data_IF_716977422382
#
_entry.id   IF_716977422382
#
_cell.length_a   1.000
_cell.length_b   1.000
_cell.length_c   1.000
_cell.angle_alpha   90.00
_cell.angle_beta   90.00
_cell.angle_gamma   90.00
#
_symmetry.space_group_name_H-M   'P 1'
#
loop_
_entity.id
_entity.type
_entity.pdbx_description
1 polymer ?
#
# COMPACT_ATOMS: atom_id res chain seq x y z
N UNK A 1 -11.75 4.63 -0.15
CA UNK A 1 -11.92 3.43 0.81
C UNK A 1 -10.69 3.26 0.86
N UNK A 2 -10.47 2.70 2.31
CA UNK A 2 -9.20 2.11 2.69
C UNK A 2 -8.98 0.48 2.70
N UNK A 3 -8.53 -0.33 1.66
CA UNK A 3 -8.43 -1.85 2.11
C UNK A 3 -7.45 -2.23 3.61
N UNK A 4 -8.12 -3.02 3.90
CA UNK A 4 -7.74 -3.44 5.47
C UNK A 4 -7.12 -4.57 5.24
N UNK A 5 -5.51 -4.63 5.61
CA UNK A 5 -5.40 -6.57 5.64
C UNK A 5 -6.09 -7.08 6.03
N UNK A 6 -5.77 -8.59 5.83
CA UNK A 6 -6.73 -9.86 6.52
C UNK A 6 -5.67 -9.83 8.01
N UNK A 7 -5.14 -9.40 8.74
CA UNK A 7 -4.21 -9.17 9.98
C UNK A 7 -4.32 -8.01 10.32
N UNK A 8 -4.91 -6.95 10.19
CA UNK A 8 -5.57 -5.82 10.57
C UNK A 8 -7.17 -6.11 10.85
N UNK A 9 -7.81 -6.57 10.25
CA UNK A 9 -9.11 -7.21 10.41
C UNK A 9 -8.94 -8.39 11.58
N UNK A 10 -8.33 -9.45 11.68
CA UNK A 10 -8.41 -10.17 12.55
C UNK A 10 -8.24 -9.46 14.06
N UNK A 11 -7.09 -8.52 13.93
CA UNK A 11 -6.53 -7.91 15.20
C UNK A 11 -7.96 -7.45 15.92
N UNK A 12 -8.84 -6.55 14.42
CA UNK A 12 -10.08 -5.73 15.21
C UNK A 12 -10.92 -6.30 15.17
N UNK A 13 -11.61 -7.72 14.84
CA UNK A 13 -12.12 -8.63 15.22
C UNK A 13 -11.91 -9.02 16.56
N UNK A 14 -10.77 -9.17 17.15
CA UNK A 14 -10.69 -9.57 18.35
C UNK A 14 -10.71 -8.83 19.29
N UNK A 15 -11.05 -7.38 19.45
CA UNK A 15 -11.20 -6.20 19.89
C UNK A 15 -12.22 -6.56 20.65
N UNK A 16 -12.42 -6.28 22.12
CA UNK A 16 -13.29 -6.16 22.82
C UNK A 16 -14.74 -5.19 22.61
N UNK A 17 -15.83 -5.70 22.19
CA UNK A 17 -16.87 -4.54 21.52
C UNK A 17 -17.93 -4.49 22.60
N UNK A 18 -18.01 -3.24 23.26
CA UNK A 18 -18.69 -2.51 24.14
C UNK A 18 -19.85 -2.34 24.17
N UNK A 19 -20.76 -2.86 24.34
CA UNK A 19 -22.44 -2.75 23.96
C UNK A 19 -22.90 -1.53 23.93
N UNK A 20 -23.47 -1.17 23.08
CA UNK A 20 -23.98 0.52 22.67
C UNK A 20 -23.08 1.44 22.12
N UNK A 21 -21.83 0.79 22.27
CA UNK A 21 -21.02 1.87 21.59
C UNK A 21 -20.77 2.39 19.85
N UNK A 22 -20.62 3.75 19.67
CA UNK A 22 -20.76 3.91 18.05
C UNK A 22 -18.98 3.46 17.63
N UNK A 23 -18.35 3.65 18.16
CA UNK A 23 -16.48 3.70 18.19
C UNK A 23 -16.02 1.94 17.72
N UNK A 24 -15.04 2.28 17.22
CA UNK A 24 -14.10 0.85 17.36
C UNK A 24 -13.02 0.44 18.40
N UNK A 25 -12.67 1.76 18.48
CA UNK A 25 -11.78 1.59 20.02
C UNK A 25 -12.43 3.02 20.94
N UNK A 26 -13.34 2.25 21.90
CA UNK A 26 -13.95 3.39 22.78
C UNK A 26 -13.38 3.52 24.05
N UNK A 27 -13.47 4.48 24.91
CA UNK A 27 -12.99 4.90 25.97
C UNK A 27 -13.26 3.74 27.37
N UNK A 28 -12.67 2.87 27.61
CA UNK A 28 -12.78 2.18 28.61
C UNK A 28 -14.06 2.41 29.68
N UNK A 29 -14.05 3.41 30.09
CA UNK A 29 -14.58 4.28 31.54
C UNK A 29 -15.54 4.69 30.51
N UNK A 30 -15.96 4.62 29.49
CA UNK A 30 -17.32 5.88 28.80
C UNK A 30 -17.53 4.83 27.58
N UNK A 31 -18.42 4.09 27.02
CA UNK A 31 -18.50 3.42 25.82
C UNK A 31 -19.18 4.61 24.61
N UNK A 32 -19.34 5.70 25.01
CA UNK A 32 -19.99 6.58 24.48
C UNK A 32 -18.82 7.42 23.50
N UNK A 33 -17.65 7.53 24.23
CA UNK A 33 -16.64 8.17 23.69
C UNK A 33 -15.30 7.89 23.03
N UNK A 34 -14.94 8.11 22.17
CA UNK A 34 -13.83 7.25 21.46
C UNK A 34 -12.52 7.81 22.53
N UNK A 35 -11.53 6.39 22.15
CA UNK A 35 -10.04 6.40 23.24
C UNK A 35 -9.65 7.78 22.92
N UNK A 36 -9.34 8.21 23.91
CA UNK A 36 -8.75 9.96 23.72
C UNK A 36 -7.07 9.74 23.49
N UNK A 37 -6.94 10.44 22.74
CA UNK A 37 -5.72 11.20 21.64
C UNK A 37 -4.31 10.85 22.98
N UNK A 38 -4.38 11.48 24.59
CA UNK A 38 -3.73 11.43 25.25
C UNK A 38 -3.64 10.15 26.24
N UNK A 39 -4.61 9.22 26.28
CA UNK A 39 -4.16 8.11 27.27
C UNK A 39 -3.72 7.13 25.77
N UNK A 40 -3.68 7.36 24.52
CA UNK A 40 -3.15 6.29 23.53
C UNK A 40 -1.10 7.29 23.20
N UNK A 41 -0.97 8.12 23.68
CA UNK A 41 0.39 8.80 23.79
C UNK A 41 0.85 8.00 25.06
N UNK A 42 0.27 8.21 26.43
CA UNK A 42 0.34 7.22 27.66
C UNK A 42 0.69 5.59 27.24
N UNK A 43 -0.28 5.05 26.47
CA UNK A 43 0.00 3.73 26.55
C UNK A 43 1.12 3.67 25.47
N UNK A 44 1.32 4.21 24.67
CA UNK A 44 2.80 4.07 23.35
C UNK A 44 3.80 4.18 23.91
N UNK A 45 4.14 5.13 25.48
CA UNK A 45 5.30 5.47 25.62
C UNK A 45 5.54 4.06 26.80
N UNK A 46 4.47 3.47 27.49
CA UNK A 46 4.60 2.22 28.01
C UNK A 46 4.59 1.43 27.46
N UNK A 47 4.55 1.00 25.93
CA UNK A 47 4.90 0.20 25.26
C UNK A 47 6.20 0.11 24.81
N UNK A 48 6.36 0.98 23.88
CA UNK A 48 7.78 1.52 23.85
C UNK A 48 9.02 1.26 25.02
N UNK A 49 8.65 1.51 26.04
CA UNK A 49 9.66 1.58 27.46
C UNK A 49 9.68 -0.06 28.02
N UNK A 50 8.62 -1.12 27.60
CA UNK A 50 8.39 -2.56 27.48
C UNK A 50 8.98 -3.17 26.66
N UNK A 51 9.55 -2.60 25.28
CA UNK A 51 10.15 -3.34 24.41
C UNK A 51 11.41 -2.48 24.31
N UNK A 52 11.65 -2.09 24.86
CA UNK A 52 12.90 -1.26 24.68
C UNK A 52 13.64 -0.45 23.73
N UNK A 53 12.53 0.37 23.24
CA UNK A 53 12.55 1.35 21.75
C UNK A 53 12.06 2.73 22.36
N UNK A 54 12.71 3.15 23.23
CA UNK A 54 12.68 4.26 23.44
C UNK A 54 12.71 6.06 22.58
N UNK A 55 13.25 5.75 21.52
CA UNK A 55 13.35 6.66 20.61
C UNK A 55 12.38 6.27 19.29
N UNK A 56 11.10 5.64 19.39
CA UNK A 56 9.95 5.61 18.24
C UNK A 56 9.05 6.24 18.64
N UNK A 57 8.55 6.86 17.81
CA UNK A 57 7.11 7.86 17.84
C UNK A 57 5.91 7.07 17.21
N UNK A 58 4.86 7.46 17.14
CA UNK A 58 3.74 6.59 16.97
C UNK A 58 3.79 6.74 15.43
N UNK A 59 4.15 7.47 14.82
CA UNK A 59 4.13 8.38 13.74
C UNK A 59 5.17 7.70 12.67
N UNK A 60 6.19 7.58 13.47
CA UNK A 60 7.19 5.97 12.69
C UNK A 60 6.22 5.05 12.26
N UNK A 61 5.64 4.42 12.77
CA UNK A 61 4.54 2.93 12.73
C UNK A 61 4.56 3.21 11.19
N UNK A 62 3.90 4.30 11.18
CA UNK A 62 3.33 4.56 9.71
C UNK A 62 4.12 5.32 8.67
N UNK A 63 5.31 5.60 9.01
CA UNK A 63 7.03 5.61 8.18
C UNK A 63 7.26 3.69 8.04
N UNK A 64 7.37 3.35 8.69
CA UNK A 64 7.79 2.03 8.35
C UNK A 64 6.67 0.86 7.55
N UNK A 65 5.68 1.37 7.43
CA UNK A 65 4.84 1.01 6.20
C UNK A 65 5.01 1.14 4.97
N UNK A 66 5.46 2.34 5.18
CA UNK A 66 5.78 3.34 3.66
C UNK A 66 7.04 2.63 3.16
N UNK A 67 8.25 2.32 4.68
CA UNK A 67 9.52 1.93 3.52
C UNK A 67 9.46 0.31 3.33
N UNK A 68 8.56 -0.49 3.97
CA UNK A 68 8.17 -1.96 3.69
C UNK A 68 7.56 -2.05 2.61
N UNK A 69 6.30 -1.17 2.13
CA UNK A 69 6.04 -1.57 0.57
C UNK A 69 7.06 -0.38 -0.85
N UNK A 70 7.53 0.50 -0.13
CA UNK A 70 8.78 0.76 -1.14
C UNK A 70 10.05 -0.37 -1.12
N UNK A 71 10.20 -1.32 -0.34
CA UNK A 71 10.98 -2.00 -0.67
C UNK A 71 10.30 -3.59 -1.17
N UNK A 72 9.37 -3.51 -0.96
CA UNK A 72 8.37 -5.05 -1.75
C UNK A 72 8.37 -4.47 -3.43
N UNK A 73 8.69 -2.81 -3.66
CA UNK A 73 9.19 -2.82 -5.19
C UNK A 73 7.46 -1.55 -5.28
N UNK A 74 7.00 -1.20 -4.56
CA UNK A 74 5.76 -0.23 -4.68
C UNK A 74 5.93 1.27 -5.49
N UNK A 75 5.27 1.20 -6.35
CA UNK A 75 5.90 2.75 -7.18
C UNK A 75 5.17 4.39 -5.96
N UNK A 76 5.68 5.03 -6.09
CA UNK A 76 5.29 6.50 -5.01
C UNK A 76 3.57 6.65 -5.45
N UNK A 77 2.65 5.70 -6.48
CA UNK A 77 1.15 6.43 -6.38
C UNK A 77 0.66 5.06 -5.46
N UNK A 78 1.03 3.82 -5.39
CA UNK A 78 0.62 2.78 -4.81
C UNK A 78 0.61 3.23 -3.12
N UNK A 79 2.09 3.82 -2.99
CA UNK A 79 2.68 3.89 -1.40
C UNK A 79 1.43 5.58 -0.98
N UNK A 80 1.69 6.42 -1.86
CA UNK A 80 0.72 7.30 -1.50
C UNK A 80 -0.87 6.78 -1.06
N UNK A 81 -1.20 6.33 -2.37
CA UNK A 81 -2.54 5.46 -1.78
C UNK A 81 -2.74 4.45 -0.53
N UNK A 82 -1.72 3.81 -0.23
CA UNK A 82 -1.77 2.84 0.87
C UNK A 82 -2.10 4.12 2.34
N UNK A 83 -0.34 5.26 2.12
CA UNK A 83 -0.32 5.91 3.12
C UNK A 83 -1.89 6.38 3.33
N UNK A 84 -1.95 6.69 1.94
CA UNK A 84 -3.60 8.53 2.36
C UNK A 84 -2.34 9.55 2.30
N UNK A 85 -1.39 9.80 1.77
CA UNK A 85 -0.29 10.99 1.91
C UNK A 85 -1.43 12.38 0.47
N UNK A 86 -1.67 13.40 1.27
CA UNK A 86 -2.20 14.16 0.58
C UNK A 86 -1.73 14.60 -0.87
N UNK A 87 -0.25 14.53 -0.91
CA UNK A 87 0.95 14.74 -2.02
C UNK A 87 2.07 13.49 -2.12
N UNK A 88 2.73 13.63 -2.88
CA UNK A 88 3.73 12.33 -3.78
C UNK A 88 4.68 12.76 -3.06
N UNK A 89 5.35 14.25 -2.73
CA UNK A 89 5.91 14.68 -1.90
C UNK A 89 6.68 14.27 -0.85
N UNK A 90 5.66 13.93 0.05
CA UNK A 90 6.10 12.94 0.91
C UNK A 90 6.30 11.41 0.82
N UNK A 91 5.56 11.09 0.13
CA UNK A 91 6.07 9.30 -0.61
C UNK A 91 7.31 9.22 -1.21
N UNK A 92 7.74 10.09 -1.91
CA UNK A 92 8.87 10.23 -2.80
C UNK A 92 10.35 9.15 -1.65
N UNK A 93 10.45 9.59 -0.47
CA UNK A 93 11.25 9.18 0.53
C UNK A 93 11.50 7.86 0.41
N UNK A 94 10.27 6.85 0.28
CA UNK A 94 9.69 5.59 0.48
C UNK A 94 10.51 4.47 -0.70
N UNK A 95 10.26 5.43 -2.21
CA UNK A 95 10.24 4.39 -3.18
C UNK A 95 11.99 4.36 -3.53
N UNK A 96 12.53 5.38 -3.38
CA UNK A 96 14.06 5.83 -3.58
C UNK A 96 15.22 4.77 -3.28
N UNK A 97 14.76 3.61 -2.31
CA UNK A 97 16.08 2.97 -1.69
C UNK A 97 15.53 1.79 -1.65
N UNK A 98 15.76 1.26 -3.31
CA UNK A 98 16.07 0.00 -3.13
C UNK A 98 16.98 -0.12 -4.75
N UNK A 99 18.22 -0.61 -5.09
CA UNK A 99 18.25 -0.70 -6.02
C UNK A 99 18.30 -2.07 -7.15
N UNK A 100 17.66 -3.10 -6.52
CA UNK A 100 17.37 -4.13 -6.53
C UNK A 100 16.15 -3.63 -7.76
N UNK A 101 15.21 -3.48 -7.34
CA UNK A 101 13.83 -3.56 -7.98
C UNK A 101 13.42 -2.44 -9.18
N UNK A 102 14.38 -1.35 -8.82
CA UNK A 102 14.71 -0.36 -10.66
C UNK A 102 15.68 -1.70 -11.98
N UNK A 103 16.34 -2.51 -11.23
CA UNK A 103 17.42 -3.26 -12.25
C UNK A 103 16.66 -4.75 -12.99
N UNK A 104 15.22 -4.63 -11.91
CA UNK A 104 14.56 -5.89 -12.36
C UNK A 104 13.61 -5.48 -12.76
N UNK A 105 13.04 -4.50 -12.68
CA UNK A 105 12.17 -3.78 -13.59
C UNK A 105 12.44 -3.24 -15.25
N UNK A 106 14.10 -3.03 -15.11
CA UNK A 106 14.78 -2.73 -16.65
C UNK A 106 15.09 -3.77 -16.87
N UNK A 107 14.62 -4.77 -16.26
CA UNK A 107 15.36 -6.33 -16.96
C UNK A 107 14.22 -6.70 -18.00
N UNK A 108 12.74 -6.95 -16.82
CA UNK A 108 11.17 -7.00 -16.77
C UNK A 108 10.90 -6.29 -18.62
N UNK A 109 11.43 -5.39 -18.22
CA UNK A 109 10.73 -3.91 -19.70
C UNK A 109 11.78 -4.32 -20.88
N UNK A 110 13.30 -4.58 -20.94
CA UNK A 110 13.83 -4.72 -22.24
C UNK A 110 13.62 -6.13 -22.15
N UNK A 111 13.14 -7.17 -21.58
CA UNK A 111 12.95 -8.95 -21.88
C UNK A 111 11.24 -8.79 -22.87
N UNK A 112 9.85 -7.40 -22.27
CA UNK A 112 8.99 -7.48 -23.28
C UNK A 112 9.25 -7.07 -24.42
N UNK A 113 10.20 -5.81 -24.83
CA UNK A 113 10.51 -5.02 -25.78
C UNK A 113 11.36 -6.48 -26.84
N UNK A 114 11.95 -6.95 -26.21
CA UNK A 114 12.87 -8.12 -26.71
C UNK A 114 11.81 -9.60 -27.49
N UNK A 115 10.64 -9.90 -26.70
CA UNK A 115 9.67 -10.60 -26.98
C UNK A 115 8.90 -10.29 -28.16
N UNK A 116 8.92 -8.58 -28.26
CA UNK A 116 7.66 -8.02 -29.54
C UNK A 116 8.87 -7.39 -30.96
N UNK A 117 9.91 -7.80 -30.33
CA UNK A 117 10.98 -7.41 -31.62
C UNK A 117 11.73 -8.54 -32.12
N UNK A 118 11.68 -9.64 -31.35
CA UNK A 118 11.79 -11.10 -32.18
C UNK A 118 10.56 -11.82 -32.91
N UNK A 119 9.63 -11.41 -32.74
CA UNK A 119 8.35 -12.24 -33.54
C UNK A 119 7.71 -13.40 -33.00
N UNK A 120 7.89 -13.75 -32.20
CA UNK A 120 7.49 -15.31 -31.63
C UNK A 120 6.07 -15.06 -31.30
N UNK A 121 5.41 -13.82 -31.44
CA UNK A 121 3.70 -14.09 -31.56
C UNK A 121 3.17 -13.46 -32.92
N UNK A 122 3.75 -13.55 -33.75
CA UNK A 122 2.75 -13.54 -35.08
C UNK A 122 1.19 -13.64 -34.76
N UNK A 123 0.56 -13.15 -34.11
CA UNK A 123 -1.60 -13.06 -34.24
C UNK A 123 -1.68 -13.08 -35.39
N UNK A 124 -2.41 -14.44 -36.04
CA UNK A 124 -2.66 -14.89 -36.96
C UNK A 124 -3.00 -13.40 -37.55
N UNK A 125 -2.35 -12.78 -38.58
CA UNK A 125 -2.72 -11.68 -39.56
C UNK A 125 -3.81 -12.37 -40.38
N UNK A 126 -4.85 -12.26 -39.77
CA UNK A 126 -6.09 -12.03 -40.86
C UNK A 126 -6.08 -11.34 -42.22
N UNK A 127 -6.11 -11.76 -43.43
CA UNK A 127 -6.15 -10.96 -44.29
C UNK A 127 -7.39 -10.14 -44.81
N UNK A 128 -7.93 -9.19 -44.51
CA UNK A 128 -9.43 -8.22 -44.56
C UNK A 128 -9.15 -8.62 -46.20
N UNK A 129 -10.52 -9.32 -46.81
CA UNK A 129 -10.50 -9.18 -48.38
C UNK A 129 -10.84 -8.03 -48.92
N UNK A 130 -10.21 -7.70 -49.31
CA UNK A 130 -10.75 -6.49 -50.07
C UNK A 130 -11.84 -6.37 -51.20
N UNK A 131 -12.83 -6.17 -50.98
CA UNK A 131 -14.49 -5.77 -51.44
C UNK A 131 -14.11 -5.17 -52.80
N UNK A 132 -13.46 -5.64 -53.60
CA UNK A 132 -13.71 -5.02 -55.16
C UNK A 132 -15.00 -4.83 -55.32
N UNK A 133 -15.42 -3.38 -55.45
CA UNK A 133 -16.66 -3.06 -55.82
C UNK A 133 -16.68 -2.39 -57.35
N UNK A 134 -16.45 -3.38 -58.02
CA UNK A 134 -16.70 -3.63 -59.75
C UNK A 134 -17.99 -2.86 -59.86
N UNK A 135 -18.55 -1.50 -59.69
CA UNK A 135 -19.95 -2.02 -60.25
C UNK A 135 -20.02 -0.64 -61.15
N UNK A 136 -20.03 0.25 -62.30
CA UNK A 136 -20.55 0.21 -63.67
C UNK A 136 -21.34 1.98 -62.73
#
# INVERSE_FOLDING_TARGET
MIALSAAAIAELEALPKLKGSPWVLPKITNSTKPFAKDTLEQSWQRIRLAAGIEDVRLHDLRHTVGTFAGQDGANAFMVRDLLRHRSLAVTGRYVNRAADPVRALSDRVSARIADRLSGTSAGEVVDFKKTTSNAK
#
